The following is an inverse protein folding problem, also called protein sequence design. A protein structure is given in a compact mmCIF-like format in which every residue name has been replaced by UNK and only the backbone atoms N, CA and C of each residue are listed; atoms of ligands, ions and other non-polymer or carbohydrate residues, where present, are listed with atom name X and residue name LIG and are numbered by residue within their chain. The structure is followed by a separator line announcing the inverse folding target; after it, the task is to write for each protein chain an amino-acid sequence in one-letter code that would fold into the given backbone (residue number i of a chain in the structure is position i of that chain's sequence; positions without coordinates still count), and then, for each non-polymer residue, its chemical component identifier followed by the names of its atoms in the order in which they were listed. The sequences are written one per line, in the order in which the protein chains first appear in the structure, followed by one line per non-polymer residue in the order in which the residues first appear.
data_IF_875501233058
#
_entry.id   IF_875501233058
#
_cell.length_a   1.000
_cell.length_b   1.000
_cell.length_c   1.000
_cell.angle_alpha   90.00
_cell.angle_beta   90.00
_cell.angle_gamma   90.00
#
_symmetry.space_group_name_H-M   'P 1'
#
loop_
_entity.id
_entity.type
_entity.pdbx_description
1 polymer ?
#
# COMPACT_ATOMS: atom_id res chain seq x y z
N UNK A 1 -17.77 15.97 6.69
CA UNK A 1 -16.21 16.40 5.96
C UNK A 1 -15.55 15.25 4.79
N UNK A 2 -15.36 15.46 4.04
CA UNK A 2 -14.79 14.39 3.56
C UNK A 2 -13.40 13.99 3.38
N UNK A 3 -13.15 12.66 3.94
CA UNK A 3 -11.95 12.17 4.31
C UNK A 3 -10.74 12.61 3.53
N UNK A 4 -9.59 12.56 3.90
CA UNK A 4 -8.59 13.12 3.62
C UNK A 4 -7.14 11.85 3.60
N UNK A 5 -6.86 11.82 2.82
CA UNK A 5 -5.87 10.73 2.28
C UNK A 5 -4.66 11.35 1.80
N UNK A 6 -3.58 10.43 2.84
CA UNK A 6 -2.03 10.96 2.25
C UNK A 6 -1.73 9.30 1.55
N UNK A 7 -1.51 10.01 0.08
CA UNK A 7 -0.88 8.69 -0.57
C UNK A 7 0.71 8.33 -0.43
N UNK A 8 1.18 7.24 0.52
CA UNK A 8 2.66 7.04 0.66
C UNK A 8 3.32 5.78 -0.15
N UNK A 9 4.06 6.31 -1.10
CA UNK A 9 5.08 5.96 -1.65
C UNK A 9 6.74 5.94 -1.05
N UNK A 10 6.98 4.22 -0.63
CA UNK A 10 9.00 3.91 -0.36
C UNK A 10 9.79 4.26 -1.36
N UNK A 11 10.91 4.46 -2.15
CA UNK A 11 11.53 4.49 -3.41
C UNK A 11 13.27 4.21 -2.93
N UNK A 12 13.59 3.70 -3.57
CA UNK A 12 14.97 3.63 -3.31
C UNK A 12 15.90 3.26 -4.96
N UNK A 13 16.29 4.01 -5.76
CA UNK A 13 17.36 3.53 -6.88
C UNK A 13 16.17 2.73 -7.93
N UNK A 14 15.03 3.65 -8.41
CA UNK A 14 13.92 3.05 -8.82
C UNK A 14 13.21 4.04 -9.61
N UNK A 15 14.14 4.86 -10.26
CA UNK A 15 13.32 6.54 -11.15
C UNK A 15 12.28 5.83 -11.91
N UNK A 16 12.25 5.50 -12.84
CA UNK A 16 11.88 4.96 -13.73
C UNK A 16 10.49 4.29 -13.02
N UNK A 17 10.41 3.54 -12.27
CA UNK A 17 9.13 3.11 -11.50
C UNK A 17 8.30 3.80 -10.76
N UNK A 18 8.85 4.56 -10.09
CA UNK A 18 8.41 5.66 -9.28
C UNK A 18 7.89 6.93 -9.97
N UNK A 19 8.65 7.49 -11.44
CA UNK A 19 7.70 8.29 -12.14
C UNK A 19 6.43 7.69 -12.74
N UNK A 20 6.33 6.63 -12.90
CA UNK A 20 4.87 5.62 -13.33
C UNK A 20 4.16 5.41 -12.48
N UNK A 21 5.04 4.79 -11.08
CA UNK A 21 3.58 5.52 -9.80
C UNK A 21 3.00 6.60 -9.94
N UNK A 22 3.91 7.59 -9.91
CA UNK A 22 2.86 9.02 -9.70
C UNK A 22 1.92 9.45 -10.51
N UNK A 23 2.23 9.52 -12.00
CA UNK A 23 1.66 9.34 -12.96
C UNK A 23 -0.13 8.40 -12.12
N UNK A 24 0.31 7.59 -11.95
CA UNK A 24 -0.84 6.77 -12.03
C UNK A 24 -1.55 7.40 -10.52
N UNK A 25 -0.96 7.80 -9.55
CA UNK A 25 -1.25 8.39 -8.16
C UNK A 25 -2.29 9.61 -8.22
N UNK A 26 -1.68 10.46 -9.39
CA UNK A 26 -1.57 12.11 -9.99
C UNK A 26 -2.97 11.74 -10.73
N UNK A 27 -3.48 10.54 -11.84
CA UNK A 27 -4.56 10.57 -11.86
C UNK A 27 -5.59 9.39 -11.73
N UNK A 28 -5.92 9.58 -10.46
CA UNK A 28 -6.90 9.18 -9.59
C UNK A 28 -9.00 10.09 -10.02
N UNK A 29 -9.36 9.32 -9.72
CA UNK A 29 -10.81 9.48 -9.98
C UNK A 29 -11.44 10.51 -8.54
N UNK A 30 -10.48 9.53 -7.46
CA UNK A 30 -10.41 10.54 -6.17
C UNK A 30 -9.93 11.36 -6.10
N UNK A 31 -9.42 12.40 -5.54
CA UNK A 31 -8.38 13.31 -5.30
C UNK A 31 -7.62 13.02 -4.07
N UNK A 32 -6.22 12.53 -3.99
CA UNK A 32 -5.35 12.60 -2.71
C UNK A 32 -5.02 13.72 -2.66
N UNK A 33 -5.32 14.19 -1.10
CA UNK A 33 -5.36 15.24 -0.33
C UNK A 33 -3.46 15.57 -0.62
N UNK A 34 -2.37 14.59 -0.23
CA UNK A 34 -1.59 14.47 -0.71
C UNK A 34 -0.23 13.57 -1.12
N UNK A 35 0.65 13.68 -1.84
CA UNK A 35 1.42 12.42 -2.15
C UNK A 35 2.77 12.59 -1.04
N UNK A 36 2.88 11.89 -0.53
CA UNK A 36 4.28 11.73 0.47
C UNK A 36 5.31 10.65 -0.40
N UNK A 37 6.58 10.88 -0.82
CA UNK A 37 7.60 9.69 -1.33
C UNK A 37 8.47 10.24 -0.16
N UNK A 38 9.30 8.85 0.49
CA UNK A 38 10.08 8.77 0.89
C UNK A 38 11.15 8.02 0.03
N UNK A 39 12.07 8.95 0.02
CA UNK A 39 13.62 8.56 -0.77
C UNK A 39 14.48 8.31 0.45
N UNK A 40 14.73 6.86 0.17
CA UNK A 40 16.00 6.34 1.09
C UNK A 40 17.12 6.29 0.20
N UNK A 41 17.90 7.60 -0.11
CA UNK A 41 19.22 8.11 -0.39
C UNK A 41 19.32 7.67 -1.82
N UNK A 42 18.32 7.90 -2.86
CA UNK A 42 18.59 7.04 -4.13
C UNK A 42 19.71 7.81 -4.58
N UNK A 43 20.60 7.64 -5.89
CA UNK A 43 21.59 7.79 -6.56
C UNK A 43 21.34 7.86 -7.66
N UNK A 44 20.40 7.41 -8.49
CA UNK A 44 19.82 7.53 -9.93
C UNK A 44 19.08 8.77 -10.33
N UNK A 45 19.21 9.99 -9.59
CA UNK A 45 18.71 10.66 -10.38
C UNK A 45 17.04 11.27 -10.03
N UNK A 46 16.24 9.91 -8.70
CA UNK A 46 15.20 9.99 -8.08
C UNK A 46 14.84 11.42 -7.59
N UNK A 47 16.11 11.82 -6.67
CA UNK A 47 15.66 13.06 -5.63
C UNK A 47 15.79 14.51 -6.50
N UNK A 48 16.23 14.67 -7.87
CA UNK A 48 16.33 15.54 -8.79
C UNK A 48 14.80 15.31 -9.59
N UNK A 49 14.61 14.80 -9.77
CA UNK A 49 13.47 14.25 -10.34
C UNK A 49 12.22 14.52 -9.74
N UNK A 50 12.50 14.15 -8.48
CA UNK A 50 10.90 14.19 -7.34
C UNK A 50 11.59 16.23 -6.72
N UNK A 51 12.45 17.05 -6.77
CA UNK A 51 12.76 18.17 -6.80
C UNK A 51 11.81 18.95 -7.62
N UNK A 52 11.41 18.74 -9.20
CA UNK A 52 10.49 19.40 -10.13
C UNK A 52 9.26 19.14 -9.45
N UNK A 53 8.48 18.09 -8.45
CA UNK A 53 7.20 17.93 -8.31
C UNK A 53 7.07 19.06 -6.96
N UNK A 54 6.16 19.83 -7.79
CA UNK A 54 5.91 21.06 -6.76
C UNK A 54 4.32 20.32 -5.63
N UNK A 55 3.77 19.32 -6.27
CA UNK A 55 2.62 19.02 -5.83
C UNK A 55 2.41 17.13 -5.32
N UNK A 56 4.01 17.39 -4.89
CA UNK A 56 4.54 15.92 -4.16
C UNK A 56 5.37 16.74 -2.88
N UNK A 57 5.35 16.23 -1.90
CA UNK A 57 5.88 16.20 -0.39
C UNK A 57 7.05 15.24 -0.52
N UNK A 58 8.28 15.34 -0.22
CA UNK A 58 9.69 14.69 -0.50
C UNK A 58 10.00 14.22 1.66
N UNK A 59 10.40 13.10 1.55
CA UNK A 59 11.48 13.08 2.82
C UNK A 59 12.47 12.26 2.44
N UNK A 60 13.80 12.73 2.39
CA UNK A 60 15.17 12.26 1.92
C UNK A 60 15.50 11.65 3.70
N UNK A 61 15.71 10.62 3.04
CA UNK A 61 16.99 10.03 4.41
C UNK A 61 17.62 8.84 4.06
N UNK A 62 18.61 8.68 5.00
CA UNK A 62 19.40 7.21 4.59
C UNK A 62 18.84 6.49 4.44
N UNK A 63 19.32 4.92 3.54
CA UNK A 63 18.60 3.81 3.53
C UNK A 63 18.66 2.92 4.39
N UNK A 64 16.93 3.05 5.74
CA UNK A 64 17.17 2.48 6.66
C UNK A 64 16.38 0.99 6.15
N UNK A 65 16.02 0.92 4.77
CA UNK A 65 15.47 -0.35 3.95
C UNK A 65 13.91 0.22 4.19
N UNK A 66 13.17 -0.84 3.84
CA UNK A 66 11.85 -0.74 3.80
C UNK A 66 10.65 -0.07 4.60
N UNK A 67 11.13 -1.07 5.93
CA UNK A 67 10.35 -0.88 6.86
C UNK A 67 10.61 0.61 7.87
N UNK A 68 12.09 1.15 7.39
CA UNK A 68 12.56 3.04 7.72
C UNK A 68 12.00 3.53 6.92
N UNK A 69 11.68 3.52 5.44
CA UNK A 69 10.70 4.00 4.62
C UNK A 69 9.33 4.42 5.17
N UNK A 70 8.72 3.15 5.62
CA UNK A 70 7.06 2.89 5.85
C UNK A 70 7.02 3.46 6.99
N UNK A 71 7.99 3.65 7.91
CA UNK A 71 8.03 3.90 9.18
C UNK A 71 7.82 5.68 9.20
N UNK A 72 9.05 6.18 8.44
CA UNK A 72 9.00 7.36 8.32
C UNK A 72 7.21 8.00 7.96
N UNK A 73 7.00 7.25 6.61
CA UNK A 73 6.04 7.84 6.21
C UNK A 73 4.90 7.81 6.89
N UNK A 74 4.55 6.79 7.77
CA UNK A 74 3.48 6.54 8.86
C UNK A 74 3.50 7.70 9.74
N UNK A 75 4.65 7.97 10.33
CA UNK A 75 4.95 8.97 11.21
C UNK A 75 4.42 9.73 10.74
N UNK A 76 4.75 10.75 9.71
CA UNK A 76 4.66 12.00 9.18
C UNK A 76 2.93 11.97 9.15
N UNK A 77 2.19 10.93 8.72
CA UNK A 77 0.93 10.92 8.36
C UNK A 77 -0.01 11.08 9.50
N UNK A 78 0.48 10.78 10.65
CA UNK A 78 0.29 10.85 12.14
C UNK A 78 0.46 11.73 12.54
N UNK A 79 1.57 12.79 12.07
CA UNK A 79 1.62 14.25 13.13
C UNK A 79 0.82 15.03 12.15
N UNK A 80 0.37 14.80 10.82
CA UNK A 80 -0.11 15.55 9.81
C UNK A 80 -2.12 15.23 10.04
N UNK A 81 -2.58 14.65 10.87
CA UNK A 81 -3.73 14.45 11.01
C UNK A 81 -4.55 13.88 9.94
N UNK A 82 -3.71 12.92 8.95
CA UNK A 82 -5.06 12.55 7.79
C UNK A 82 -6.10 11.17 8.53
N UNK A 83 -7.11 11.09 7.69
CA UNK A 83 -8.01 9.97 7.94
C UNK A 83 -7.36 8.43 7.36
N UNK A 84 -6.53 8.70 5.93
CA UNK A 84 -5.94 7.26 5.84
C UNK A 84 -4.94 7.71 5.43
N UNK A 85 -4.15 6.99 5.37
CA UNK A 85 -2.66 6.36 4.75
C UNK A 85 -3.47 5.22 3.35
N UNK A 86 -2.71 5.62 2.38
CA UNK A 86 -2.88 4.69 1.00
C UNK A 86 -1.29 4.14 0.66
N UNK A 87 -0.73 2.66 1.20
CA UNK A 87 0.86 2.42 1.12
C UNK A 87 0.76 1.82 -0.25
N UNK A 88 1.98 2.44 -1.08
CA UNK A 88 1.98 2.11 -2.72
C UNK A 88 3.52 1.78 -2.37
N UNK A 89 4.29 0.55 -3.18
CA UNK A 89 5.42 0.78 -3.88
C UNK A 89 5.94 1.63 -5.13
N UNK A 90 6.59 1.58 -5.08
CA UNK A 90 7.27 2.96 -6.50
C UNK A 90 6.62 1.96 -7.55
N UNK A 91 6.25 0.77 -7.77
CA UNK A 91 6.39 -0.15 -8.73
C UNK A 91 4.85 -1.03 -8.58
N UNK A 92 3.69 0.42 -8.11
CA UNK A 92 2.13 -0.02 -8.05
C UNK A 92 2.10 0.84 -8.76
N UNK A 93 0.42 0.10 -9.43
CA UNK A 93 0.15 1.25 -10.70
C UNK A 93 -1.68 0.91 -10.35
N UNK A 94 -2.28 1.95 -9.23
CA UNK A 94 -3.31 1.51 -9.33
C UNK A 94 -4.42 2.28 -10.46
N UNK A 95 -5.25 1.21 -10.71
CA UNK A 95 -6.70 1.91 -11.83
C UNK A 95 -6.84 2.95 -11.22
N UNK A 96 -7.21 3.82 -12.09
CA UNK A 96 -8.15 5.12 -11.84
C UNK A 96 -9.07 5.09 -10.70
N UNK A 97 -9.74 4.43 -10.65
CA UNK A 97 -10.60 4.18 -9.71
C UNK A 97 -10.68 3.54 -8.10
N UNK A 98 -9.28 3.12 -8.16
CA UNK A 98 -8.69 2.67 -6.79
C UNK A 98 -9.29 3.23 -5.72
N UNK A 99 -8.69 4.33 -5.22
CA UNK A 99 -8.83 4.99 -4.50
C UNK A 99 -10.17 5.10 -3.71
N UNK A 100 -11.28 5.68 -5.28
CA UNK A 100 -12.69 5.90 -4.82
C UNK A 100 -13.31 4.46 -4.29
N UNK A 101 -12.66 3.53 -4.80
CA UNK A 101 -13.13 1.95 -4.71
C UNK A 101 -13.25 1.76 -3.10
N UNK A 102 -11.74 1.94 -2.56
CA UNK A 102 -11.40 1.58 -1.74
C UNK A 102 -11.94 2.26 -0.48
N UNK A 103 -12.33 3.73 -0.27
CA UNK A 103 -12.70 4.62 0.29
C UNK A 103 -14.13 4.40 0.45
N UNK A 104 -15.32 3.88 -0.38
CA UNK A 104 -16.54 3.55 -0.38
C UNK A 104 -16.49 2.27 0.26
N UNK A 105 -15.63 1.51 -0.09
CA UNK A 105 -15.66 -0.10 0.71
C UNK A 105 -15.34 0.27 2.02
N UNK A 106 -14.95 0.92 2.69
CA UNK A 106 -13.95 0.74 4.50
C UNK A 106 -15.37 1.59 5.21
N UNK A 107 -15.59 0.60 6.32
CA UNK A 107 -16.52 0.90 7.11
C UNK A 107 -15.69 0.93 8.59
N UNK A 108 -16.35 1.19 9.39
CA UNK A 108 -16.01 1.30 11.32
C UNK A 108 -15.43 -0.12 11.46
N UNK A 109 -15.67 -1.14 10.80
CA UNK A 109 -15.41 -2.66 11.30
C UNK A 109 -14.06 -2.80 10.00
N UNK A 110 -13.55 -1.88 9.48
CA UNK A 110 -12.05 -2.64 8.71
C UNK A 110 -11.25 -1.37 9.77
N UNK A 111 -10.32 -2.59 9.75
CA UNK A 111 -9.03 -1.25 10.26
C UNK A 111 -7.93 -1.02 8.66
N UNK A 112 -8.00 -1.86 7.86
CA UNK A 112 -7.14 -1.94 7.05
C UNK A 112 -8.06 -2.50 5.61
N UNK A 113 -8.16 -2.02 4.17
CA UNK A 113 -8.33 -2.91 3.15
C UNK A 113 -7.22 -2.57 1.83
N UNK A 114 -6.79 -3.45 1.07
CA UNK A 114 -6.41 -3.46 0.31
C UNK A 114 -6.84 -3.88 -1.36
N UNK A 115 -6.37 -3.49 -2.00
CA UNK A 115 -6.92 -3.60 -3.79
C UNK A 115 -6.16 -4.93 -3.79
N UNK A 116 -6.62 -5.67 -5.09
CA UNK A 116 -6.06 -7.14 -5.47
C UNK A 116 -4.83 -6.65 -5.99
N UNK A 117 -3.60 -7.30 -6.46
CA UNK A 117 -1.99 -6.53 -7.38
C UNK A 117 -2.67 -8.01 -8.21
N UNK A 118 -3.09 -7.26 -9.48
CA UNK A 118 -2.35 -8.05 -10.86
C UNK A 118 -1.57 -8.31 -11.30
N UNK A 119 -0.99 -9.59 -12.38
CA UNK A 119 -0.15 -9.10 -13.02
C UNK A 119 0.39 -8.21 -14.15
N UNK A 120 0.58 -7.25 -14.84
CA UNK A 120 0.87 -6.53 -15.56
C UNK A 120 0.14 -7.11 -17.08
N UNK A 121 0.97 -8.25 -17.30
CA UNK A 121 1.04 -8.95 -18.41
C UNK A 121 -0.10 -10.31 -18.14
N UNK A 122 -0.78 -10.95 -17.34
CA UNK A 122 -1.18 -11.99 -17.14
C UNK A 122 -2.84 -11.17 -16.36
N UNK A 123 -3.00 -10.37 -16.38
CA UNK A 123 -4.26 -10.20 -15.76
C UNK A 123 -5.22 -10.68 -15.42
N UNK A 124 -5.35 -12.18 -14.97
CA UNK A 124 -6.10 -13.04 -13.79
C UNK A 124 -4.96 -13.82 -12.53
N UNK A 125 -3.84 -13.57 -12.79
CA UNK A 125 -2.82 -13.97 -12.03
C UNK A 125 -2.45 -12.44 -10.87
N UNK A 126 -2.39 -13.13 -9.70
CA UNK A 126 -2.16 -12.38 -8.91
C UNK A 126 -0.90 -12.50 -8.51
N UNK A 127 -0.14 -11.39 -8.41
CA UNK A 127 1.28 -10.83 -7.60
C UNK A 127 1.62 -11.40 -6.63
N UNK A 128 0.52 -11.02 -5.51
CA UNK A 128 0.54 -12.03 -3.94
C UNK A 128 -0.55 -12.43 -3.81
N UNK A 129 -0.08 -14.02 -4.00
CA UNK A 129 -0.99 -14.77 -3.65
C UNK A 129 -1.72 -14.93 -2.46
N UNK A 130 -2.60 -14.82 -2.16
CA UNK A 130 -3.81 -14.75 -0.83
C UNK A 130 -3.88 -15.98 -0.32
N UNK A 131 -3.65 -15.97 0.87
CA UNK A 131 -4.05 -17.35 1.49
C UNK A 131 -5.32 -17.63 1.68
N UNK A 132 -5.68 -19.41 1.82
CA UNK A 132 -7.09 -19.81 1.89
C UNK A 132 -6.79 -19.56 3.09
N UNK A 133 -8.39 -19.53 3.75
CA UNK A 133 -8.57 -18.99 5.36
C UNK A 133 -9.58 -20.33 5.90
N UNK A 134 -9.83 -20.23 6.93
CA UNK A 134 -10.31 -21.61 7.47
C UNK A 134 -11.92 -20.59 8.00
N UNK A 135 -12.45 -21.57 8.44
CA UNK A 135 -13.81 -20.80 9.05
C UNK A 135 -13.83 -19.75 10.18
N UNK A 136 -12.67 -19.80 11.16
CA UNK A 136 -12.15 -18.58 12.21
C UNK A 136 -11.51 -16.98 11.18
N UNK A 137 -11.15 -17.40 9.88
CA UNK A 137 -10.24 -16.72 9.31
C UNK A 137 -8.73 -16.84 9.46
N UNK A 138 -8.29 -17.63 9.58
CA UNK A 138 -7.08 -18.05 9.86
C UNK A 138 -6.41 -18.64 8.74
N UNK A 139 -5.20 -18.48 8.00
CA UNK A 139 -4.39 -19.02 7.35
C UNK A 139 -4.41 -20.52 7.26
N UNK A 140 -5.34 -21.30 6.27
CA UNK A 140 -4.97 -23.04 6.34
C UNK A 140 -3.03 -23.69 6.31
N UNK A 141 -2.79 -23.93 7.13
CA UNK A 141 -1.76 -24.54 7.27
C UNK A 141 -1.00 -25.74 6.25
N UNK A 142 -2.11 -26.80 7.21
CA UNK A 142 -2.18 -28.32 6.03
C UNK A 142 -3.52 -28.40 5.08
N UNK A 143 -2.71 -28.44 3.59
CA UNK A 143 -3.75 -28.18 2.81
C UNK A 143 -2.86 -27.93 1.28
N UNK A 144 -3.46 -29.30 0.34
CA UNK A 144 -2.49 -28.79 -1.04
C UNK A 144 -2.98 -27.40 -1.45
N UNK A 145 -4.18 -27.43 -1.36
CA UNK A 145 -4.20 -25.63 -1.66
C UNK A 145 -4.14 -24.99 0.11
N UNK A 146 -3.25 -23.80 -0.44
CA UNK A 146 -3.07 -23.32 0.78
C UNK A 146 -3.17 -21.52 -0.07
N UNK A 147 -3.22 -21.19 -0.96
CA UNK A 147 -3.03 -20.13 -1.91
C UNK A 147 -3.86 -20.06 -2.86
N UNK A 148 -4.45 -18.74 -3.10
CA UNK A 148 -4.84 -18.29 -4.43
C UNK A 148 -4.19 -17.99 -5.41
N UNK A 149 -3.56 -17.83 -6.49
CA UNK A 149 -3.07 -17.24 -7.43
C UNK A 149 -3.38 -16.49 -8.48
N UNK A 150 -4.87 -16.80 -8.94
CA UNK A 150 -6.19 -16.20 -9.43
C UNK A 150 -7.01 -15.93 -9.12
N UNK A 151 -7.57 -14.24 -9.54
CA UNK A 151 -8.93 -13.70 -9.25
C UNK A 151 -10.22 -14.15 -9.90
N UNK A 152 -9.79 -15.46 -10.93
CA UNK A 152 -11.33 -15.97 -11.55
C UNK A 152 -11.70 -16.82 -10.43
N UNK A 153 -10.84 -17.25 -9.51
CA UNK A 153 -11.75 -18.03 -8.26
C UNK A 153 -12.54 -17.03 -7.20
N UNK A 154 -12.36 -15.86 -7.31
CA UNK A 154 -12.87 -14.87 -6.10
C UNK A 154 -14.26 -14.27 -7.03
N UNK A 155 -14.22 -14.13 -8.16
CA UNK A 155 -14.78 -14.03 -9.35
C UNK A 155 -16.40 -14.88 -9.19
N UNK A 156 -15.70 -16.28 -9.25
CA UNK A 156 -16.47 -17.35 -9.81
C UNK A 156 -17.52 -17.91 -8.21
N UNK A 157 -16.75 -17.22 -7.27
CA UNK A 157 -17.48 -17.40 -5.66
C UNK A 157 -18.34 -16.40 -5.62
N UNK A 158 -18.68 -15.49 -6.08
CA UNK A 158 -18.92 -13.77 -6.30
C UNK A 158 -18.74 -13.29 -4.70
N UNK A 159 -17.18 -13.60 -4.50
CA UNK A 159 -16.98 -13.07 -2.94
C UNK A 159 -16.34 -11.69 -3.36
N UNK A 160 -17.15 -10.58 -2.56
CA UNK A 160 -16.82 -9.51 -3.22
C UNK A 160 -15.82 -8.62 -1.75
N UNK A 161 -15.47 -9.58 -1.27
CA UNK A 161 -14.87 -8.95 0.03
C UNK A 161 -13.91 -10.57 0.38
N UNK A 162 -12.64 -9.95 0.47
CA UNK A 162 -11.56 -11.21 1.66
C UNK A 162 -11.13 -10.65 2.65
N UNK A 163 -10.95 -11.88 4.09
CA UNK A 163 -10.99 -11.27 5.10
C UNK A 163 -9.11 -11.37 4.84
N UNK A 164 -8.49 -10.60 4.24
CA UNK A 164 -7.02 -10.62 4.62
C UNK A 164 -6.17 -9.25 3.28
N UNK A 165 -5.81 -8.97 4.00
CA UNK A 165 -5.19 -7.52 2.90
C UNK A 165 -3.54 -7.96 2.74
N UNK A 166 -2.82 -7.77 1.42
CA UNK A 166 -1.57 -7.50 1.44
C UNK A 166 -1.24 -5.98 1.70
N UNK A 167 -0.54 -5.67 2.93
CA UNK A 167 0.21 -4.27 2.79
C UNK A 167 1.23 -4.09 1.68
N UNK A 168 1.14 -2.18 1.88
CA UNK A 168 2.01 -1.60 1.24
C UNK A 168 2.08 -1.83 -0.32
N UNK A 169 1.27 -2.74 -1.02
CA UNK A 169 0.59 -2.32 -2.27
C UNK A 169 -0.64 -2.17 -2.38
N UNK A 170 -1.11 -1.09 -2.67
CA UNK A 170 -2.43 -0.14 -2.64
C UNK A 170 -3.66 -1.17 -1.64
N UNK A 171 -2.75 -1.54 -0.37
CA UNK A 171 -3.14 -0.98 0.83
C UNK A 171 -3.45 0.47 1.96
N UNK A 172 -5.10 0.39 2.50
CA UNK A 172 -5.84 1.85 2.68
C UNK A 172 -6.00 1.27 3.86
N UNK A 173 -5.16 1.98 5.28
CA UNK A 173 -5.03 1.85 6.04
C UNK A 173 -5.72 2.97 6.94
N UNK A 174 -6.48 2.88 8.14
CA UNK A 174 -7.05 4.23 8.85
C UNK A 174 -6.42 4.59 9.93
N UNK A 175 -5.65 5.92 10.03
CA UNK A 175 -5.10 6.22 11.12
C UNK A 175 -5.80 6.43 12.73
N UNK A 176 -6.88 6.13 12.72
CA UNK A 176 -7.18 5.77 13.62
C UNK A 176 -6.61 3.81 14.14
N UNK A 177 -6.81 3.21 13.19
CA UNK A 177 -6.25 1.77 13.53
C UNK A 177 -4.29 1.80 14.25
N UNK A 178 -3.66 2.86 12.97
CA UNK A 178 -2.45 3.06 13.42
C UNK A 178 -2.15 3.57 14.97
N UNK A 179 -2.79 4.42 15.39
CA UNK A 179 -2.93 5.06 16.97
C UNK A 179 -3.15 4.01 17.74
N UNK A 180 -3.91 2.73 17.41
CA UNK A 180 -3.98 1.39 18.28
C UNK A 180 -2.99 0.58 18.62
N UNK A 181 -2.56 0.12 17.43
CA UNK A 181 -1.16 -1.07 16.57
C UNK A 181 -0.12 -0.42 16.85
N UNK A 182 0.44 1.29 16.95
CA UNK A 182 1.55 1.48 16.68
C UNK A 182 2.04 1.69 15.15
N UNK A 183 3.58 2.30 15.43
CA UNK A 183 4.00 2.09 13.91
C UNK A 183 4.82 0.89 13.99
N UNK A 184 5.51 0.95 12.02
CA UNK A 184 6.04 -0.13 11.79
C UNK A 184 7.25 -0.34 12.59
N UNK A 185 7.88 -1.32 13.08
CA UNK A 185 8.97 -1.56 13.79
C UNK A 185 9.88 -1.43 12.49
N UNK A 186 10.87 0.17 12.87
CA UNK A 186 12.03 0.77 11.68
C UNK A 186 12.73 -0.54 11.71
N UNK A 187 13.14 -1.45 12.53
CA UNK A 187 14.50 -2.31 13.05
C UNK A 187 14.05 -3.07 11.85
N UNK A 188 13.47 -4.08 10.93
CA UNK A 188 13.33 -4.60 9.93
C UNK A 188 13.88 -4.26 8.96
N UNK A 189 15.14 -5.08 8.23
CA UNK A 189 15.77 -4.14 7.27
C UNK A 189 15.14 -4.61 5.68
N UNK A 190 14.72 -5.84 5.56
CA UNK A 190 14.22 -6.82 4.40
C UNK A 190 13.29 -7.83 4.93
N UNK A 191 11.89 -7.63 4.34
CA UNK A 191 11.10 -8.88 4.80
C UNK A 191 10.87 -8.86 6.38
N UNK A 192 9.50 -9.08 6.33
CA UNK A 192 8.56 -9.27 7.73
C UNK A 192 7.85 -8.27 8.74
N UNK A 193 8.53 -6.99 8.49
CA UNK A 193 7.68 -5.19 8.41
C UNK A 193 6.25 -5.92 8.55
N UNK A 194 5.93 -6.63 6.84
CA UNK A 194 4.46 -7.16 7.01
C UNK A 194 3.63 -8.00 7.92
N UNK A 195 4.50 -9.00 8.17
CA UNK A 195 4.06 -10.07 9.07
C UNK A 195 4.26 -9.54 10.52
N UNK A 196 5.00 -8.56 11.31
CA UNK A 196 4.62 -7.92 12.21
C UNK A 196 3.83 -6.54 12.72
N UNK A 197 3.19 -6.21 11.52
CA UNK A 197 2.32 -5.07 11.52
C UNK A 197 0.93 -6.09 11.86
N UNK A 198 0.74 -6.82 11.36
CA UNK A 198 -0.80 -7.25 11.60
C UNK A 198 -0.91 -8.62 12.78
#
# INVERSE_FOLDING_TARGET
MTETVLALVVTYNRLNYLKRCLEFLENQDRKINQILVVNNDSNDGTQQYLETKKNINVIKQENLGSAGGWHTGIEYGLKNNFDYIWMMDDDGYPDKSSLKNLINSFTEAHSCISSVVLNEKLKNLLVFPIPKLNKYNNPVIFSLLRKYNQLSIFKKNSMEFYNYANLFNGSLISIRSIKKIGNINKNYILYGDEVDYF
#
